data_IF_918715740205
#
_entry.id   IF_918715740205
#
_cell.length_a   1.000
_cell.length_b   1.000
_cell.length_c   1.000
_cell.angle_alpha   90.00
_cell.angle_beta   90.00
_cell.angle_gamma   90.00
#
_symmetry.space_group_name_H-M   'P 1'
#
loop_
_entity.id
_entity.type
_entity.pdbx_description
1 polymer ?
#
# COMPACT_ATOMS: atom_id res chain seq x y z
N UNK A 1 21.60 1.67 -23.11
CA UNK A 1 20.21 2.28 -22.87
C UNK A 1 19.32 1.33 -22.87
N UNK A 2 18.47 1.77 -21.76
CA UNK A 2 17.57 -0.03 -21.66
C UNK A 2 16.17 0.01 -21.93
N UNK A 3 16.39 -0.83 -22.70
CA UNK A 3 14.81 -1.04 -23.12
C UNK A 3 13.65 -1.04 -23.38
N UNK A 4 12.63 -1.20 -24.04
CA UNK A 4 11.31 -0.93 -23.33
C UNK A 4 10.90 -1.99 -22.56
N UNK A 5 11.45 -3.29 -22.57
CA UNK A 5 10.73 -4.14 -21.80
C UNK A 5 11.96 -4.09 -20.65
N UNK A 6 12.57 -4.12 -20.86
CA UNK A 6 12.91 -3.71 -18.96
C UNK A 6 13.17 -2.66 -18.60
N UNK A 7 12.29 -1.36 -18.89
CA UNK A 7 11.79 -0.53 -18.48
C UNK A 7 10.38 -1.09 -17.63
N UNK A 8 9.46 -1.89 -18.47
CA UNK A 8 8.60 -1.99 -17.89
C UNK A 8 8.66 -3.08 -16.81
N UNK A 9 9.65 -4.42 -17.06
CA UNK A 9 9.63 -5.02 -15.89
C UNK A 9 10.09 -4.37 -15.14
N UNK A 10 10.80 -3.20 -15.02
CA UNK A 10 11.56 -2.35 -13.74
C UNK A 10 10.11 -1.80 -12.71
N UNK A 11 9.41 -1.04 -13.77
CA UNK A 11 7.79 -0.45 -13.66
C UNK A 11 7.44 -1.30 -12.85
N UNK A 12 6.98 -2.70 -12.94
CA UNK A 12 5.88 -3.63 -12.64
C UNK A 12 6.70 -4.27 -11.36
N UNK A 13 8.02 -4.28 -11.14
CA UNK A 13 8.83 -4.71 -9.59
C UNK A 13 8.11 -3.29 -8.97
N UNK A 14 8.27 -2.17 -9.49
CA UNK A 14 8.19 -0.86 -8.02
C UNK A 14 6.88 -0.25 -8.00
N UNK A 15 5.95 -0.35 -8.89
CA UNK A 15 4.96 0.41 -8.93
C UNK A 15 4.10 0.55 -7.58
N UNK A 16 3.85 -0.69 -6.70
CA UNK A 16 3.62 -0.98 -5.93
C UNK A 16 4.22 -0.02 -4.81
N UNK A 17 5.50 -0.42 -4.21
CA UNK A 17 6.25 0.23 -3.33
C UNK A 17 6.47 1.89 -3.33
N UNK A 18 6.62 2.26 -4.55
CA UNK A 18 6.67 3.99 -5.16
C UNK A 18 5.23 4.61 -4.32
N UNK A 19 4.12 3.79 -4.88
CA UNK A 19 2.30 3.90 -4.74
C UNK A 19 2.65 4.31 -2.90
N UNK A 20 2.86 3.43 -2.56
CA UNK A 20 2.95 3.36 -0.83
C UNK A 20 3.87 4.34 -0.31
N UNK A 21 5.01 5.24 -0.70
CA UNK A 21 5.78 5.68 -0.30
C UNK A 21 5.03 7.44 -0.92
N UNK A 22 4.75 7.15 -2.13
CA UNK A 22 4.09 8.47 -2.33
C UNK A 22 2.95 8.76 -1.37
N UNK A 23 2.34 7.72 -1.34
CA UNK A 23 1.07 7.80 0.00
C UNK A 23 1.92 8.66 1.89
N UNK A 24 2.49 7.65 1.90
CA UNK A 24 3.28 8.46 3.09
C UNK A 24 3.58 9.49 3.20
N UNK A 25 4.08 10.51 1.89
CA UNK A 25 4.46 11.80 1.32
C UNK A 25 3.19 12.52 1.94
N UNK A 26 1.87 12.22 1.30
CA UNK A 26 0.83 12.98 1.51
C UNK A 26 0.52 12.44 2.95
N UNK A 27 0.88 11.73 3.83
CA UNK A 27 0.50 11.76 5.29
C UNK A 27 -0.54 10.67 5.47
N UNK A 28 -0.81 9.90 4.65
CA UNK A 28 -1.75 8.92 4.52
C UNK A 28 -0.97 7.44 4.78
N UNK A 29 -1.76 6.48 5.54
CA UNK A 29 -1.41 5.32 5.98
C UNK A 29 -1.69 4.49 4.56
N UNK A 30 -0.95 3.87 3.66
CA UNK A 30 -0.85 2.80 2.71
C UNK A 30 -1.08 1.59 3.59
N UNK A 31 -2.80 1.26 2.71
CA UNK A 31 -3.02 -0.20 3.15
C UNK A 31 -2.33 -1.60 2.82
N UNK A 32 -2.00 -2.72 3.76
CA UNK A 32 -0.42 -3.15 3.66
C UNK A 32 -1.80 -4.43 2.55
N UNK A 33 -1.04 -4.14 1.39
CA UNK A 33 -1.53 -5.13 0.34
C UNK A 33 -0.85 -6.37 1.13
N UNK A 34 -1.85 -7.50 1.98
CA UNK A 34 -1.82 -8.91 2.03
C UNK A 34 -2.00 -9.61 0.69
N UNK A 35 -0.97 -10.23 0.54
CA UNK A 35 -1.41 -11.11 -0.72
C UNK A 35 -2.05 -12.29 0.30
N UNK A 36 -3.00 -11.97 -0.84
CA UNK A 36 -4.29 -13.51 -0.58
C UNK A 36 -4.29 -13.56 1.13
N UNK A 37 -5.16 -12.60 1.90
CA UNK A 37 -6.14 -13.10 3.17
C UNK A 37 -7.19 -12.10 2.60
N UNK A 38 -8.43 -12.76 2.83
CA UNK A 38 -9.71 -11.92 3.04
C UNK A 38 -9.86 -10.92 4.19
N UNK A 39 -9.58 -9.42 4.08
CA UNK A 39 -9.65 -8.36 4.92
C UNK A 39 -11.01 -8.75 5.68
N UNK A 40 -11.07 -9.48 6.88
CA UNK A 40 -12.00 -8.84 7.80
C UNK A 40 -12.20 -7.74 8.16
N UNK A 41 -12.71 -6.82 7.78
CA UNK A 41 -13.16 -5.69 8.10
C UNK A 41 -13.23 -5.76 9.53
N UNK A 42 -12.67 -5.99 10.51
CA UNK A 42 -12.08 -5.31 12.34
C UNK A 42 -11.86 -3.95 12.31
N UNK A 43 -12.67 -2.98 11.59
CA UNK A 43 -12.11 -1.44 11.96
C UNK A 43 -12.59 -1.78 13.40
N UNK A 44 -10.70 -1.88 14.34
CA UNK A 44 -10.72 -1.79 15.50
C UNK A 44 -11.95 -0.21 16.19
N UNK A 45 -12.86 -0.32 16.65
CA UNK A 45 -13.27 0.83 17.00
C UNK A 45 -12.91 0.98 18.49
N UNK A 46 -11.94 2.01 18.67
CA UNK A 46 -11.41 2.16 19.82
C UNK A 46 -12.57 3.28 20.41
N UNK A 47 -13.57 2.36 21.08
CA UNK A 47 -14.54 2.85 22.73
C UNK A 47 -14.06 3.76 23.30
N UNK A 48 -13.52 4.48 23.38
CA UNK A 48 -12.94 5.53 24.54
C UNK A 48 -14.23 6.01 25.17
N UNK A 49 -14.16 5.48 26.77
CA UNK A 49 -15.51 6.46 27.91
C UNK A 49 -16.73 6.63 27.56
N UNK A 50 -17.18 5.90 28.19
CA UNK A 50 -18.25 6.51 28.82
C UNK A 50 -18.58 5.86 30.35
N UNK A 51 -18.51 6.67 31.33
CA UNK A 51 -18.81 6.45 33.04
C UNK A 51 -18.62 5.23 34.02
#
# INVERSE_FOLDING_TARGET
MLTKEMKLQAFMKLRTENYRASLRLEGLTPRPTSTHKPASTTATLKTKHAR
#
